data_IF_165983373528
#
_entry.id   IF_165983373528
#
_cell.length_a   1.000
_cell.length_b   1.000
_cell.length_c   1.000
_cell.angle_alpha   90.00
_cell.angle_beta   90.00
_cell.angle_gamma   90.00
#
_symmetry.space_group_name_H-M   'P 1'
#
loop_
_entity.id
_entity.type
_entity.pdbx_description
1 polymer ?
#
# COMPACT_ATOMS: atom_id res chain seq x y z
N UNK A 1 0.52 2.29 -24.68
CA UNK A 1 1.90 1.91 -25.90
C UNK A 1 2.65 1.06 -24.82
N UNK A 2 3.98 0.39 -26.03
CA UNK A 2 5.16 -0.25 -25.42
C UNK A 2 5.92 1.20 -25.99
N UNK A 3 7.65 1.09 -25.52
CA UNK A 3 8.92 1.59 -26.22
C UNK A 3 8.92 1.60 -27.42
N UNK A 4 8.76 2.68 -28.57
CA UNK A 4 9.66 3.00 -30.20
C UNK A 4 7.75 2.14 -30.65
N UNK A 5 6.89 2.10 -30.11
CA UNK A 5 5.60 1.73 -30.78
C UNK A 5 4.96 3.31 -31.26
N UNK A 6 4.48 3.78 -31.60
CA UNK A 6 2.76 4.85 -32.02
C UNK A 6 1.73 4.46 -31.11
N UNK A 7 1.20 5.36 -30.18
CA UNK A 7 0.06 5.22 -29.27
C UNK A 7 -1.06 4.85 -30.22
N UNK A 8 -2.10 3.93 -29.73
CA UNK A 8 -3.47 3.81 -30.45
C UNK A 8 -4.22 4.07 -29.21
N UNK A 9 -5.44 4.72 -29.77
CA UNK A 9 -6.59 5.20 -29.17
C UNK A 9 -7.60 4.07 -30.19
N UNK A 10 -8.31 3.28 -28.64
CA UNK A 10 -9.13 2.42 -29.13
C UNK A 10 -10.67 2.57 -28.09
N UNK A 11 -11.79 2.61 -29.11
CA UNK A 11 -13.01 2.88 -28.39
C UNK A 11 -14.06 1.76 -28.65
N UNK A 12 -14.82 1.35 -27.63
CA UNK A 12 -15.82 0.29 -28.19
C UNK A 12 -17.17 0.53 -26.93
N UNK A 13 -18.53 0.64 -27.24
CA UNK A 13 -19.65 0.40 -26.56
C UNK A 13 -19.86 -0.93 -25.74
N UNK A 14 -18.58 -1.55 -25.64
CA UNK A 14 -18.94 -3.21 -24.76
C UNK A 14 -19.78 -4.05 -26.23
N UNK A 15 -20.33 -3.80 -27.31
CA UNK A 15 -20.60 -4.29 -28.01
C UNK A 15 -19.15 -5.39 -28.84
N UNK A 16 -19.82 -5.80 -30.25
CA UNK A 16 -18.79 -6.48 -31.26
C UNK A 16 -17.86 -5.82 -31.93
N UNK A 17 -18.31 -4.22 -31.58
CA UNK A 17 -17.73 -3.62 -32.82
C UNK A 17 -16.75 -2.65 -31.93
N UNK A 18 -15.46 -2.19 -32.55
CA UNK A 18 -14.58 -1.03 -31.86
C UNK A 18 -13.93 -0.07 -33.01
N UNK A 19 -13.36 0.90 -32.51
CA UNK A 19 -13.18 1.99 -33.16
C UNK A 19 -11.31 1.98 -32.99
N UNK A 20 -10.66 2.01 -34.09
CA UNK A 20 -9.06 2.26 -33.65
C UNK A 20 -8.78 3.29 -34.56
N UNK A 21 -7.76 4.26 -33.85
CA UNK A 21 -7.24 5.31 -34.69
C UNK A 21 -5.99 5.99 -33.93
N UNK A 22 -5.05 6.94 -34.31
CA UNK A 22 -3.91 6.98 -33.47
C UNK A 22 -4.12 7.59 -32.23
N UNK A 23 -3.65 7.81 -30.99
CA UNK A 23 -3.59 8.25 -30.03
C UNK A 23 -2.71 9.25 -29.99
N UNK A 24 -2.90 9.77 -28.50
CA UNK A 24 -2.28 11.18 -28.15
C UNK A 24 -1.16 10.67 -27.09
N UNK A 25 -1.11 9.58 -26.61
CA UNK A 25 -0.61 9.61 -25.17
C UNK A 25 0.46 9.44 -25.36
N UNK A 26 1.42 10.27 -24.51
CA UNK A 26 2.94 10.72 -24.39
C UNK A 26 3.81 9.77 -23.88
N UNK A 27 3.71 9.18 -22.56
CA UNK A 27 4.13 8.22 -22.01
C UNK A 27 3.62 6.88 -22.23
N UNK A 28 4.56 5.82 -21.82
CA UNK A 28 4.49 4.19 -22.22
C UNK A 28 3.57 3.74 -21.42
N UNK A 29 2.97 3.35 -22.03
CA UNK A 29 1.71 2.09 -20.44
C UNK A 29 0.17 2.07 -21.41
N UNK A 30 -0.34 1.58 -20.73
CA UNK A 30 -2.15 1.77 -21.22
C UNK A 30 -2.57 2.52 -19.95
N UNK A 31 -3.85 3.25 -20.73
CA UNK A 31 -4.32 3.89 -20.12
C UNK A 31 -6.33 3.73 -20.46
N UNK A 32 -7.16 3.13 -19.17
CA UNK A 32 -8.29 2.61 -19.84
C UNK A 32 -9.37 3.41 -18.74
N UNK A 33 -10.24 3.92 -19.57
CA UNK A 33 -11.23 4.98 -19.20
C UNK A 33 -12.45 3.91 -19.28
N UNK A 34 -13.00 3.78 -18.15
CA UNK A 34 -14.39 3.33 -18.41
C UNK A 34 -15.97 4.15 -18.23
N UNK A 35 -16.53 4.59 -19.04
CA UNK A 35 -18.05 5.16 -19.10
C UNK A 35 -19.03 4.35 -18.37
N UNK A 36 -19.48 4.62 -16.79
CA UNK A 36 -19.97 3.42 -16.70
C UNK A 36 -21.67 4.11 -16.76
N UNK A 37 -22.36 3.08 -16.91
CA UNK A 37 -24.14 3.22 -16.79
C UNK A 37 -24.23 3.44 -15.13
N UNK A 38 -25.63 3.53 -15.20
CA UNK A 38 -26.28 4.09 -13.89
C UNK A 38 -26.68 2.99 -12.99
N UNK A 39 -26.57 1.60 -13.71
CA UNK A 39 -26.39 0.08 -12.74
C UNK A 39 -25.03 0.14 -11.93
N UNK A 40 -24.35 0.87 -12.61
CA UNK A 40 -22.65 0.57 -12.58
C UNK A 40 -22.15 1.83 -11.33
N UNK A 41 -22.51 3.13 -11.57
CA UNK A 41 -22.31 3.88 -11.07
C UNK A 41 -21.50 4.05 -9.48
N UNK A 42 -22.03 2.69 -8.58
CA UNK A 42 -21.64 2.30 -7.63
C UNK A 42 -19.87 1.76 -7.42
N UNK A 43 -19.33 2.14 -8.35
CA UNK A 43 -17.94 1.69 -8.61
C UNK A 43 -17.03 3.07 -9.19
N UNK A 44 -17.82 3.76 -9.32
CA UNK A 44 -17.51 5.54 -9.16
C UNK A 44 -17.19 5.87 -7.73
N UNK A 45 -17.26 5.28 -7.08
CA UNK A 45 -17.41 5.40 -5.45
C UNK A 45 -15.71 5.18 -5.18
N UNK A 46 -15.18 5.92 -4.37
CA UNK A 46 -13.99 5.51 -3.68
C UNK A 46 -13.57 3.85 -2.66
N UNK A 47 -14.82 4.23 -1.68
CA UNK A 47 -14.80 2.99 -0.88
C UNK A 47 -15.04 1.92 -1.39
N UNK A 48 -15.96 2.07 -2.44
CA UNK A 48 -16.32 0.85 -3.02
C UNK A 48 -15.21 0.13 -3.95
N UNK A 49 -14.46 1.20 -5.00
CA UNK A 49 -13.33 1.04 -5.76
C UNK A 49 -12.23 0.12 -4.64
N UNK A 50 -12.09 1.13 -3.29
CA UNK A 50 -11.32 0.39 -2.72
C UNK A 50 -11.39 -1.03 -2.13
N UNK A 51 -12.75 -1.25 -1.69
CA UNK A 51 -13.18 -2.49 -1.05
C UNK A 51 -12.63 -3.73 -2.16
N UNK A 52 -12.96 -3.33 -3.65
CA UNK A 52 -13.10 -4.03 -4.69
C UNK A 52 -11.76 -4.85 -5.00
N UNK A 53 -10.60 -3.77 -4.88
CA UNK A 53 -9.59 -3.92 -5.50
C UNK A 53 -8.72 -4.70 -3.78
N UNK A 54 -8.94 -4.36 -2.63
CA UNK A 54 -8.43 -5.43 -1.59
C UNK A 54 -9.26 -6.51 -1.79
N UNK A 55 -10.12 -6.75 -1.93
CA UNK A 55 -10.83 -8.16 -2.03
C UNK A 55 -9.58 -9.35 -3.03
N UNK A 56 -9.44 -8.50 -4.10
CA UNK A 56 -9.44 -9.33 -5.20
C UNK A 56 -7.98 -9.26 -5.56
N UNK A 57 -7.53 -8.08 -4.99
CA UNK A 57 -6.06 -7.76 -5.91
C UNK A 57 -4.45 -7.33 -4.64
N UNK A 58 -5.64 -7.84 -3.30
CA UNK A 58 -4.82 -7.52 -2.53
C UNK A 58 -2.84 -7.84 -2.11
N UNK A 59 -2.66 -9.07 -3.06
CA UNK A 59 -1.27 -10.01 -3.15
C UNK A 59 -0.98 -9.25 -4.46
N UNK A 60 -1.17 -9.15 -5.55
CA UNK A 60 -0.84 -8.65 -6.89
C UNK A 60 0.77 -8.43 -6.80
N UNK A 61 1.19 -8.69 -7.54
CA UNK A 61 2.98 -8.76 -7.72
C UNK A 61 3.54 -6.99 -8.26
N UNK A 62 2.35 -6.20 -8.50
CA UNK A 62 2.25 -5.29 -9.35
C UNK A 62 1.81 -3.91 -8.54
N UNK A 63 2.36 -3.05 -7.94
CA UNK A 63 1.49 -1.69 -6.79
C UNK A 63 0.46 -1.22 -7.52
N UNK A 64 -0.57 -1.17 -6.95
CA UNK A 64 -1.69 -0.68 -7.43
C UNK A 64 -2.38 0.74 -6.52
N UNK A 65 -2.31 1.96 -7.01
CA UNK A 65 -2.63 2.85 -6.05
C UNK A 65 -4.26 3.07 -6.44
N UNK A 66 -4.89 3.71 -5.78
CA UNK A 66 -5.87 5.16 -5.70
C UNK A 66 -5.76 6.28 -5.73
N UNK A 67 -6.47 6.73 -6.13
CA UNK A 67 -6.28 8.15 -6.22
C UNK A 67 -7.73 8.87 -6.85
N UNK A 68 -8.27 9.98 -6.08
CA UNK A 68 -9.43 10.65 -6.82
C UNK A 68 -8.94 11.87 -7.88
N UNK A 69 -9.17 12.12 -8.86
CA UNK A 69 -9.01 12.65 -9.99
C UNK A 69 -8.94 14.02 -9.08
N UNK A 70 -10.24 14.69 -8.47
CA UNK A 70 -10.27 15.80 -8.34
C UNK A 70 -10.12 15.88 -6.66
N UNK A 71 -8.96 15.27 -5.89
CA UNK A 71 -8.51 15.12 -4.65
C UNK A 71 -7.59 16.37 -4.53
N UNK A 72 -7.82 17.43 -3.26
CA UNK A 72 -6.68 18.01 -3.12
C UNK A 72 -5.47 17.55 -3.05
N UNK A 73 -4.02 18.04 -2.91
CA UNK A 73 -3.02 17.92 -3.02
C UNK A 73 -2.39 17.80 -1.22
N UNK A 74 -2.47 16.43 -0.43
CA UNK A 74 -1.85 16.11 0.66
C UNK A 74 -0.68 16.69 0.52
N UNK A 75 0.31 16.92 1.73
CA UNK A 75 1.53 16.76 2.21
C UNK A 75 2.14 16.12 3.07
N UNK A 76 3.34 15.79 3.56
CA UNK A 76 3.39 15.06 4.21
C UNK A 76 4.80 15.74 4.96
N UNK A 77 5.41 15.93 5.87
CA UNK A 77 6.79 16.49 6.40
C UNK A 77 7.54 15.11 7.08
N UNK A 78 8.76 15.36 5.98
CA UNK A 78 9.83 13.91 6.82
C UNK A 78 11.21 14.64 7.02
N UNK A 79 12.26 13.52 7.48
CA UNK A 79 13.64 14.34 7.49
C UNK A 79 13.79 14.65 6.31
N UNK A 80 14.99 15.14 6.52
CA UNK A 80 15.77 15.59 5.04
C UNK A 80 16.27 14.23 4.53
N UNK A 81 17.27 13.53 5.48
CA UNK A 81 17.77 12.10 5.45
C UNK A 81 16.89 10.88 4.68
N UNK A 82 15.59 11.30 4.77
CA UNK A 82 14.68 10.48 4.19
C UNK A 82 14.04 10.67 3.05
N UNK A 83 14.73 12.08 2.30
CA UNK A 83 13.83 12.45 1.05
C UNK A 83 14.96 11.50 -0.21
N UNK A 84 13.61 10.95 -1.05
CA UNK A 84 14.20 10.36 -2.29
C UNK A 84 14.16 11.43 -3.64
N UNK A 85 14.69 10.70 -4.74
CA UNK A 85 15.01 11.45 -6.18
C UNK A 85 13.41 11.85 -6.54
N UNK A 86 12.31 11.08 -6.44
CA UNK A 86 11.08 11.34 -6.72
C UNK A 86 10.27 12.10 -6.25
N UNK A 87 10.86 12.21 -5.22
CA UNK A 87 9.83 12.76 -3.84
C UNK A 87 9.51 14.93 -4.83
N UNK A 88 8.76 15.20 -4.47
CA UNK A 88 8.36 17.03 -4.84
C UNK A 88 8.59 17.45 -3.50
N UNK A 89 9.59 18.13 -3.59
CA UNK A 89 9.95 19.00 -2.12
C UNK A 89 8.89 20.68 -2.06
N UNK A 90 8.10 20.64 -0.97
CA UNK A 90 7.51 21.96 -1.35
C UNK A 90 8.06 23.09 -0.54
N UNK A 91 8.93 22.81 0.97
CA UNK A 91 9.15 23.61 1.64
C UNK A 91 10.57 22.62 2.19
N UNK A 92 11.44 23.36 3.03
CA UNK A 92 12.70 22.72 3.46
C UNK A 92 12.34 23.80 4.92
N UNK A 93 12.41 22.85 6.32
CA UNK A 93 11.43 23.66 7.57
C UNK A 93 13.21 23.01 8.33
N UNK A 94 13.74 24.30 9.01
CA UNK A 94 15.00 23.57 10.07
C UNK A 94 14.35 24.20 11.05
N UNK A 95 14.25 22.54 12.05
CA UNK A 95 13.81 22.76 13.31
C UNK A 95 14.75 22.73 14.42
N UNK A 96 14.91 24.21 15.56
CA UNK A 96 16.23 24.31 16.16
C UNK A 96 16.32 23.51 17.38
N UNK A 97 17.76 23.43 17.91
CA UNK A 97 17.62 22.45 18.92
C UNK A 97 16.65 22.86 20.18
N UNK A 98 15.73 22.05 20.81
CA UNK A 98 15.31 22.49 21.92
C UNK A 98 15.82 21.70 23.36
N UNK A 99 16.40 23.39 23.96
CA UNK A 99 16.70 23.18 25.30
C UNK A 99 16.40 23.19 25.92
N UNK A 100 16.11 22.60 27.28
CA UNK A 100 15.54 22.86 28.60
C UNK A 100 16.14 22.98 29.59
N UNK A 101 15.53 23.67 30.94
CA UNK A 101 16.34 24.16 32.18
C UNK A 101 16.30 22.44 32.58
N UNK A 102 16.84 22.00 33.09
CA UNK A 102 17.28 20.63 34.22
C UNK A 102 17.99 21.45 35.19
N UNK A 103 17.51 21.13 36.54
CA UNK A 103 17.97 21.04 38.20
C UNK A 103 18.96 19.34 38.50
N UNK A 104 20.24 20.47 38.10
CA UNK A 104 21.27 18.98 38.43
C UNK A 104 21.43 18.69 40.14
N UNK A 105 21.86 17.76 40.36
CA UNK A 105 22.10 17.44 41.46
C UNK A 105 22.47 17.99 42.64
N UNK A 106 23.02 19.15 42.09
CA UNK A 106 23.79 20.29 43.04
C UNK A 106 22.42 21.28 43.46
N UNK A 107 21.72 21.60 43.18
CA UNK A 107 20.66 22.49 42.37
C UNK A 107 20.69 23.69 41.52
N UNK A 108 21.91 23.13 40.89
CA UNK A 108 22.08 24.40 40.06
C UNK A 108 21.01 23.93 38.31
N UNK A 109 20.93 25.39 37.63
CA UNK A 109 19.79 25.40 36.48
C UNK A 109 20.97 25.05 35.17
N UNK A 110 20.83 24.01 34.21
CA UNK A 110 21.72 23.69 33.58
C UNK A 110 20.98 23.43 32.05
N UNK A 111 21.11 24.21 31.08
CA UNK A 111 20.53 24.07 29.51
C UNK A 111 20.40 22.82 29.78
N UNK A 112 19.72 21.49 29.36
CA UNK A 112 20.33 20.54 28.70
C UNK A 112 19.21 20.07 27.50
N UNK A 113 20.45 20.00 26.25
CA UNK A 113 19.96 19.83 24.93
C UNK A 113 18.73 18.48 24.96
N UNK A 114 17.32 18.72 24.70
CA UNK A 114 16.40 17.46 25.03
C UNK A 114 16.25 17.31 23.39
N UNK A 115 16.40 17.68 22.25
CA UNK A 115 15.99 17.36 21.16
C UNK A 115 17.12 18.08 20.26
N UNK A 116 17.68 17.61 19.41
CA UNK A 116 18.86 18.13 18.74
C UNK A 116 18.03 18.68 17.35
N UNK A 117 19.01 19.97 16.67
CA UNK A 117 18.29 20.61 15.72
C UNK A 117 18.33 19.51 14.18
N UNK A 118 17.28 19.27 13.93
CA UNK A 118 16.75 18.69 13.02
C UNK A 118 16.11 19.35 11.50
N UNK A 119 16.73 19.02 9.99
CA UNK A 119 16.46 19.56 9.20
C UNK A 119 15.31 18.61 8.46
N UNK A 120 14.14 19.00 8.42
CA UNK A 120 13.00 18.17 7.99
C UNK A 120 12.59 19.01 6.47
N UNK A 121 11.59 18.29 5.59
CA UNK A 121 11.38 19.03 4.16
C UNK A 121 10.18 18.13 4.19
N UNK A 122 9.23 19.37 3.98
CA UNK A 122 7.44 19.28 3.28
C UNK A 122 7.78 18.93 2.44
N UNK A 123 6.79 17.56 1.85
CA UNK A 123 6.74 16.67 0.40
C UNK A 123 5.46 16.24 0.51
N UNK A 124 5.29 16.75 -1.17
CA UNK A 124 3.95 16.18 -1.35
C UNK A 124 4.00 14.89 -1.23
N UNK A 125 2.64 14.83 -0.28
CA UNK A 125 1.99 12.66 -0.10
C UNK A 125 2.49 11.48 -0.56
N UNK A 126 3.52 11.05 0.03
CA UNK A 126 4.05 10.12 -1.34
C UNK A 126 2.35 8.90 -1.46
N UNK A 127 2.62 8.72 -2.78
CA UNK A 127 1.15 7.85 -2.96
C UNK A 127 1.57 5.87 -2.11
N UNK A 128 0.57 5.81 -1.43
CA UNK A 128 0.33 4.39 -0.77
C UNK A 128 0.06 3.56 -1.64
N UNK A 129 0.62 2.08 -1.90
CA UNK A 129 -0.63 1.09 -2.54
C UNK A 129 -1.04 0.29 -1.94
N UNK A 130 -2.35 -0.03 -2.25
CA UNK A 130 -3.13 -0.68 -1.67
C UNK A 130 -3.19 -2.25 -1.41
N UNK A 131 -1.89 -2.73 -2.14
CA UNK A 131 -1.71 -3.86 -2.25
C UNK A 131 -0.37 -4.49 -1.64
N UNK A 132 -0.53 -5.40 -1.22
CA UNK A 132 1.03 -6.08 -0.35
C UNK A 132 1.65 -6.95 -2.01
N UNK A 133 2.65 -6.24 -2.43
CA UNK A 133 3.38 -6.85 -3.79
C UNK A 133 4.63 -7.98 -3.24
N UNK A 134 4.74 -8.04 -1.89
CA UNK A 134 5.63 -9.14 -1.31
C UNK A 134 5.69 -9.65 -0.19
N UNK A 135 4.00 -10.17 -0.19
CA UNK A 135 3.39 -11.21 0.91
C UNK A 135 4.30 -11.99 1.52
N UNK A 136 4.05 -12.76 2.89
CA UNK A 136 4.81 -13.73 3.37
C UNK A 136 5.10 -14.54 2.91
N UNK A 137 4.21 -15.31 2.23
CA UNK A 137 4.13 -16.50 1.55
C UNK A 137 5.58 -16.34 0.49
N UNK A 138 5.79 -15.59 -0.09
CA UNK A 138 7.07 -15.26 -0.94
C UNK A 138 8.12 -15.53 -0.34
N UNK A 139 8.61 -15.23 0.50
CA UNK A 139 9.92 -15.34 1.89
C UNK A 139 10.06 -17.07 1.47
N UNK A 140 11.03 -17.83 2.15
CA UNK A 140 11.55 -18.58 2.02
C UNK A 140 10.92 -19.31 3.91
N UNK A 141 10.71 -20.28 3.88
CA UNK A 141 9.71 -20.71 5.41
C UNK A 141 10.97 -20.44 6.67
N UNK A 142 12.11 -20.81 6.05
CA UNK A 142 13.55 -20.70 6.76
C UNK A 142 13.48 -19.33 7.52
N UNK A 143 13.16 -18.53 6.96
CA UNK A 143 13.51 -16.89 6.74
C UNK A 143 12.08 -16.43 7.80
N UNK A 144 11.10 -16.85 8.01
CA UNK A 144 9.92 -16.32 8.69
C UNK A 144 9.99 -16.91 10.21
N UNK A 145 9.94 -15.84 11.51
CA UNK A 145 9.54 -15.67 12.34
C UNK A 145 7.94 -16.37 12.68
N UNK A 146 8.07 -16.98 13.43
CA UNK A 146 6.62 -17.29 14.37
C UNK A 146 5.83 -16.27 14.26
N UNK A 147 6.49 -15.04 15.41
CA UNK A 147 5.75 -14.04 15.17
C UNK A 147 5.05 -13.35 13.54
N UNK A 148 6.17 -13.23 12.70
CA UNK A 148 5.92 -13.14 11.31
C UNK A 148 4.52 -14.03 10.36
N UNK A 149 4.55 -15.20 11.24
CA UNK A 149 3.14 -15.62 10.43
C UNK A 149 1.91 -15.20 11.16
N UNK A 150 1.78 -14.63 12.74
CA UNK A 150 0.70 -14.40 13.73
C UNK A 150 0.34 -13.01 12.41
N UNK A 151 1.14 -12.30 12.67
CA UNK A 151 0.95 -10.84 12.42
C UNK A 151 0.70 -11.05 11.34
N UNK A 152 0.85 -11.45 10.24
CA UNK A 152 0.31 -11.77 9.05
C UNK A 152 -1.26 -12.08 8.92
N UNK A 153 -1.33 -13.59 9.25
CA UNK A 153 -2.66 -13.90 10.07
C UNK A 153 -3.56 -12.48 10.13
N UNK A 154 -3.28 -11.75 11.22
CA UNK A 154 -3.57 -10.95 12.26
C UNK A 154 -4.05 -9.40 10.93
N UNK A 155 -3.52 -9.28 9.96
CA UNK A 155 -3.41 -8.44 9.17
C UNK A 155 -4.31 -9.17 8.04
N UNK A 156 -4.45 -9.94 7.58
CA UNK A 156 -5.24 -10.81 6.66
C UNK A 156 -6.40 -10.98 7.08
N UNK A 157 -6.62 -11.22 7.87
CA UNK A 157 -8.10 -11.87 8.66
C UNK A 157 -8.70 -10.97 9.48
N UNK A 158 -8.30 -9.98 9.86
CA UNK A 158 -8.21 -9.36 10.77
C UNK A 158 -8.82 -9.77 12.16
N UNK A 159 -8.68 -10.83 12.31
CA UNK A 159 -7.93 -11.33 13.76
C UNK A 159 -7.62 -11.39 14.61
N UNK A 160 -7.21 -10.55 16.04
CA UNK A 160 -6.49 -10.53 17.09
C UNK A 160 -6.21 -11.97 18.09
N UNK A 161 -6.51 -12.94 17.56
CA UNK A 161 -6.60 -14.10 18.18
C UNK A 161 -5.18 -14.94 17.25
N UNK A 162 -4.58 -15.58 17.82
CA UNK A 162 -3.29 -16.95 17.28
C UNK A 162 -4.34 -17.79 16.40
N UNK A 163 -3.70 -18.00 15.48
CA UNK A 163 -3.72 -19.58 14.68
C UNK A 163 -3.87 -20.32 15.62
N UNK A 164 -4.17 -21.79 15.40
CA UNK A 164 -3.75 -22.81 16.12
C UNK A 164 -2.92 -23.51 15.76
N UNK A 165 -2.28 -23.34 13.74
CA UNK A 165 -1.20 -23.51 13.80
C UNK A 165 -1.45 -23.34 12.15
N UNK A 166 0.02 -23.17 11.36
CA UNK A 166 -0.19 -22.95 9.66
C UNK A 166 0.99 -23.93 9.00
N UNK A 167 0.68 -24.21 7.57
CA UNK A 167 1.40 -24.54 6.71
C UNK A 167 1.51 -23.24 5.94
N UNK A 168 3.19 -23.33 5.67
CA UNK A 168 3.67 -22.55 4.74
C UNK A 168 4.16 -23.44 3.37
N UNK A 169 3.42 -23.31 1.95
CA UNK A 169 3.66 -24.10 1.22
C UNK A 169 4.25 -23.19 0.34
N UNK A 170 5.58 -23.86 -0.25
CA UNK A 170 6.37 -23.53 -1.44
C UNK A 170 6.91 -24.56 -1.65
N UNK A 171 5.69 -25.05 -3.40
CA UNK A 171 6.35 -26.09 -3.74
C UNK A 171 6.57 -25.41 -5.32
N UNK A 172 7.85 -26.08 -6.65
CA UNK A 172 7.87 -25.93 -7.65
C UNK A 172 7.45 -27.11 -8.45
N UNK A 173 7.45 -28.14 -8.05
CA UNK A 173 6.44 -29.35 -8.66
C UNK A 173 5.44 -30.36 -7.57
N UNK A 174 5.11 -31.09 -8.46
CA UNK A 174 4.60 -30.78 -9.94
C UNK A 174 3.41 -29.73 -10.24
N UNK A 175 3.27 -28.84 -8.73
CA UNK A 175 2.24 -27.56 -9.10
C UNK A 175 3.28 -26.38 -8.28
N UNK A 176 3.07 -25.17 -9.11
CA UNK A 176 3.76 -24.07 -8.35
C UNK A 176 2.86 -23.44 -7.61
N UNK A 177 2.85 -23.84 -6.58
CA UNK A 177 2.13 -23.46 -5.17
C UNK A 177 3.06 -22.79 -4.14
N UNK A 178 2.49 -21.33 -4.04
CA UNK A 178 3.45 -20.77 -3.17
C UNK A 178 2.35 -20.45 -2.33
N UNK A 179 2.21 -20.45 -1.24
CA UNK A 179 0.81 -20.25 -0.17
C UNK A 179 1.06 -20.28 1.42
N UNK A 180 0.01 -19.74 2.29
CA UNK A 180 0.29 -20.31 3.93
C UNK A 180 -1.08 -20.32 4.28
N UNK A 181 -1.62 -21.99 4.61
CA UNK A 181 -3.09 -22.64 4.70
C UNK A 181 -2.78 -21.94 6.47
N UNK A 182 -3.91 -21.39 7.37
CA UNK A 182 -3.97 -21.20 8.59
C UNK A 182 -4.83 -21.34 8.91
N UNK A 183 -4.82 -22.32 10.11
CA UNK A 183 -5.87 -22.96 10.40
C UNK A 183 -6.74 -22.13 11.94
N UNK A 184 -7.87 -21.46 12.22
CA UNK A 184 -8.30 -20.66 13.32
C UNK A 184 -8.52 -21.39 14.34
N UNK A 185 -8.22 -21.25 15.47
CA UNK A 185 -8.98 -21.42 16.28
C UNK A 185 -10.39 -21.12 16.37
N UNK A 186 -11.64 -22.26 16.71
CA UNK A 186 -12.61 -22.42 16.97
C UNK A 186 -13.20 -21.90 18.02
N UNK A 187 -14.03 -20.86 18.02
CA UNK A 187 -15.05 -20.37 19.31
C UNK A 187 -16.24 -20.94 19.37
N UNK A 188 -16.30 -21.97 20.16
CA UNK A 188 -17.52 -22.69 19.95
C UNK A 188 -18.93 -22.08 20.26
N UNK A 189 -18.35 -20.98 20.84
CA UNK A 189 -19.91 -19.93 21.10
C UNK A 189 -20.14 -18.84 20.54
N UNK A 190 -19.82 -17.87 19.21
CA UNK A 190 -20.34 -17.41 18.30
C UNK A 190 -20.35 -17.83 17.28
N UNK A 191 -19.26 -18.56 16.36
CA UNK A 191 -19.18 -19.08 15.10
C UNK A 191 -20.29 -20.20 14.64
N UNK A 192 -21.49 -19.50 13.84
CA UNK A 192 -21.54 -19.73 12.48
C UNK A 192 -20.72 -20.24 11.66
N UNK A 193 -21.08 -21.63 11.43
CA UNK A 193 -20.41 -21.90 10.68
C UNK A 193 -21.01 -21.67 9.00
N UNK A 194 -20.35 -20.24 8.61
CA UNK A 194 -20.55 -19.66 6.96
C UNK A 194 -19.20 -20.66 6.27
N UNK A 195 -19.83 -21.67 5.87
CA UNK A 195 -18.79 -22.53 4.59
C UNK A 195 -18.82 -21.96 3.48
#
# INVERSE_FOLDING_TARGET
YKEGAKPVHWVSDGGTEYEMSEGDKEGVGTEITLFLNEDSLQFANEYRAREVLEKYCSFMPVPIYLEKANAEQEYETIDEADLKEDDVVVERIHEEAKMEEKENENGEKEMVEVSPAKDKVKINKRPVPLNDTTPLWTKHPNECSKEDYIDFYRKVFMDYKEPLFWIHLNMDYPFNLKGILYFPKINTEYDSIEG
#
